data_IF_419183589700
#
_entry.id   IF_419183589700
#
_cell.length_a   1.000
_cell.length_b   1.000
_cell.length_c   1.000
_cell.angle_alpha   90.00
_cell.angle_beta   90.00
_cell.angle_gamma   90.00
#
_symmetry.space_group_name_H-M   'P 1'
#
loop_
_entity.id
_entity.type
_entity.pdbx_description
1 polymer ?
#
# COMPACT_ATOMS: atom_id res chain seq x y z
N UNK A 1 -17.37 7.74 -0.66
CA UNK A 1 -16.05 8.06 -0.64
C UNK A 1 -15.28 8.03 -1.40
N UNK A 2 -14.34 8.84 -2.17
CA UNK A 2 -12.88 8.15 -3.35
C UNK A 2 -11.79 8.78 -2.33
N UNK A 3 -10.69 7.90 -2.71
CA UNK A 3 -9.42 8.09 -2.16
C UNK A 3 -8.60 8.04 -3.17
N UNK A 4 -7.75 8.04 -2.91
CA UNK A 4 -6.18 7.78 -3.78
C UNK A 4 -5.27 7.25 -3.24
N UNK A 5 -4.53 6.10 -3.56
CA UNK A 5 -3.93 4.76 -2.60
C UNK A 5 -2.52 4.76 -3.51
N UNK A 6 -1.77 5.41 -2.68
CA UNK A 6 0.16 4.77 -2.94
C UNK A 6 0.42 4.63 -2.24
N UNK A 7 1.19 3.06 -3.18
CA UNK A 7 1.37 1.65 -2.55
C UNK A 7 3.10 1.72 -2.93
N UNK A 8 3.85 1.22 -2.21
CA UNK A 8 4.84 0.52 -2.02
C UNK A 8 5.75 -0.50 -1.64
N UNK A 9 5.70 -1.54 -2.03
CA UNK A 9 6.75 -2.79 -0.98
C UNK A 9 8.27 -2.88 -1.55
N UNK A 10 9.47 -2.90 -0.56
CA UNK A 10 10.81 -2.72 -0.55
C UNK A 10 10.60 -3.74 0.22
N UNK A 11 11.87 -4.94 -0.46
CA UNK A 11 12.77 -6.24 -0.12
C UNK A 11 14.30 -5.90 -0.34
N UNK A 12 14.73 -6.36 0.48
CA UNK A 12 16.61 -6.30 1.11
C UNK A 12 17.07 -7.74 0.45
N UNK A 13 17.26 -7.93 -0.69
CA UNK A 13 17.49 -9.13 -1.13
C UNK A 13 16.38 -9.81 -2.21
N UNK A 14 16.36 -10.79 -2.60
CA UNK A 14 15.66 -11.84 -3.16
C UNK A 14 15.29 -13.09 -3.14
N UNK A 15 15.61 -13.45 -2.15
CA UNK A 15 14.15 -13.21 -1.25
C UNK A 15 15.38 -12.16 -0.18
N UNK A 16 14.32 -11.83 1.07
CA UNK A 16 15.16 -11.13 2.10
C UNK A 16 14.37 -10.32 2.66
N UNK A 17 14.56 -9.54 3.69
CA UNK A 17 13.76 -8.50 4.84
C UNK A 17 12.98 -8.08 4.17
N UNK A 18 11.87 -8.20 3.97
CA UNK A 18 10.74 -7.07 3.09
C UNK A 18 9.97 -5.82 4.09
N UNK A 19 9.73 -4.97 3.98
CA UNK A 19 8.66 -4.25 4.31
C UNK A 19 7.23 -3.26 3.19
N UNK A 20 6.47 -2.99 3.18
CA UNK A 20 5.03 -2.50 2.69
C UNK A 20 5.02 -1.15 3.06
N UNK A 21 4.27 -0.17 2.63
CA UNK A 21 4.31 1.14 2.77
C UNK A 21 2.99 1.29 2.04
N UNK A 22 1.30 2.13 2.54
CA UNK A 22 0.54 2.39 1.77
C UNK A 22 0.19 4.10 1.89
N UNK A 23 0.00 5.11 1.49
CA UNK A 23 -0.72 6.12 1.90
C UNK A 23 -1.38 7.07 1.00
N UNK A 24 -2.81 7.25 1.72
CA UNK A 24 -4.38 7.12 1.51
C UNK A 24 -4.50 8.79 1.10
N UNK A 25 -4.61 9.08 0.15
CA UNK A 25 -5.42 10.41 0.43
C UNK A 25 -6.93 10.59 -0.07
N UNK A 26 -7.43 11.61 0.20
CA UNK A 26 -8.31 12.34 -0.12
C UNK A 26 -9.04 12.81 -1.31
N UNK A 27 -10.40 13.29 -1.43
CA UNK A 27 -10.04 14.10 -3.00
C UNK A 27 -10.10 15.37 -3.17
N UNK A 28 -9.24 15.67 -1.67
CA UNK A 28 -8.70 17.51 -1.58
C UNK A 28 -6.86 16.98 -2.09
N UNK A 29 -6.37 15.91 -1.30
CA UNK A 29 -5.05 15.31 -1.40
C UNK A 29 -4.72 15.45 -0.42
N UNK A 30 -5.25 15.54 1.13
CA UNK A 30 -4.93 15.23 2.00
C UNK A 30 -4.28 14.11 2.62
N UNK A 31 -3.42 13.97 3.09
CA UNK A 31 -3.15 12.36 3.50
C UNK A 31 -4.49 11.92 4.72
N UNK A 32 -4.93 11.24 4.68
CA UNK A 32 -6.31 10.50 5.70
C UNK A 32 -5.57 9.34 6.63
N UNK A 33 -4.62 8.18 6.28
CA UNK A 33 -4.01 7.34 6.61
C UNK A 33 -3.03 6.47 5.76
N UNK A 34 -2.53 6.42 6.94
CA UNK A 34 -1.16 5.41 6.66
C UNK A 34 -1.06 3.96 6.84
N UNK A 35 -0.81 3.08 6.27
CA UNK A 35 -0.07 1.59 6.77
C UNK A 35 1.24 2.05 5.98
N UNK A 36 2.06 0.68 7.25
CA UNK A 36 3.13 0.55 7.38
C UNK A 36 3.24 -1.08 8.08
N UNK A 37 4.13 -1.38 7.77
CA UNK A 37 4.01 -3.04 8.40
C UNK A 37 5.95 -3.66 8.13
N UNK A 38 6.66 -4.46 8.77
CA UNK A 38 7.22 -5.37 8.62
C UNK A 38 6.92 -6.50 8.18
N UNK A 39 7.16 -7.39 6.71
CA UNK A 39 6.45 -8.87 6.64
C UNK A 39 7.54 -9.75 6.99
N UNK A 40 8.40 -9.41 7.67
CA UNK A 40 9.20 -10.48 7.57
C UNK A 40 10.34 -10.75 6.40
N UNK A 41 10.59 -12.03 6.02
CA UNK A 41 11.35 -12.54 4.63
C UNK A 41 11.04 -12.87 3.43
N UNK A 42 10.69 -12.19 2.67
CA UNK A 42 9.93 -12.21 1.12
C UNK A 42 10.85 -11.86 -0.11
N UNK A 43 10.29 -11.65 -1.18
CA UNK A 43 10.71 -11.28 -2.61
C UNK A 43 10.00 -10.35 -2.64
N UNK A 44 10.94 -9.57 -3.69
CA UNK A 44 10.18 -8.02 -3.86
C UNK A 44 8.70 -8.26 -4.48
N UNK A 45 8.42 -8.52 -5.31
CA UNK A 45 7.15 -8.96 -5.73
C UNK A 45 5.92 -9.33 -5.02
N UNK A 46 6.28 -9.99 -3.83
CA UNK A 46 5.32 -10.09 -2.71
C UNK A 46 5.09 -9.26 -1.81
N UNK A 47 6.19 -8.17 -1.26
CA UNK A 47 6.22 -6.89 -0.75
C UNK A 47 5.18 -6.14 -1.34
N UNK A 48 5.57 -5.56 -2.81
CA UNK A 48 4.70 -5.07 -3.73
C UNK A 48 2.92 -5.23 -3.53
N UNK A 49 2.59 -6.43 -3.59
CA UNK A 49 1.60 -7.02 -3.56
C UNK A 49 1.29 -6.85 -2.53
N UNK A 50 1.76 -6.92 -1.33
CA UNK A 50 0.82 -7.17 0.09
C UNK A 50 0.79 -5.50 0.56
N UNK A 51 1.58 -4.48 -0.02
CA UNK A 51 1.36 -3.38 0.06
C UNK A 51 0.14 -2.85 -0.90
N UNK A 52 -0.25 -3.39 -2.10
CA UNK A 52 -1.50 -2.61 -2.73
C UNK A 52 -2.59 -3.34 -1.54
N UNK A 53 -2.27 -4.46 -1.07
CA UNK A 53 -3.60 -6.03 -0.50
C UNK A 53 -4.17 -4.96 1.19
N UNK A 54 -3.05 -3.89 1.71
CA UNK A 54 -3.00 -3.80 2.67
C UNK A 54 -3.32 -2.20 2.71
N UNK A 55 -2.91 -1.26 1.59
CA UNK A 55 -3.96 0.25 1.20
C UNK A 55 -5.16 -0.27 0.68
N UNK A 56 -6.04 -1.38 0.37
CA UNK A 56 -6.53 -1.05 -0.42
C UNK A 56 -7.92 -2.06 1.12
N UNK A 57 -7.27 -2.60 1.91
CA UNK A 57 -7.88 -3.01 3.19
C UNK A 57 -8.34 -1.77 3.84
N UNK A 58 -7.37 -1.16 4.31
CA UNK A 58 -7.19 0.51 4.79
C UNK A 58 -8.48 1.37 4.52
N UNK A 59 -8.44 1.57 3.04
CA UNK A 59 -9.21 1.70 2.36
C UNK A 59 -10.69 1.88 2.89
N UNK A 60 -10.95 0.45 2.45
CA UNK A 60 -12.60 -0.24 3.08
C UNK A 60 -12.34 0.03 4.54
N UNK A 61 -11.77 0.06 5.27
CA UNK A 61 -12.00 0.20 6.81
C UNK A 61 -12.60 1.72 6.39
N UNK A 62 -12.21 2.86 5.79
CA UNK A 62 -12.84 4.15 5.85
C UNK A 62 -13.51 3.95 5.26
N UNK A 63 -14.92 3.54 5.11
CA UNK A 63 -16.00 3.42 3.90
C UNK A 63 -15.34 4.21 2.48
N UNK A 64 -14.36 3.72 2.18
CA UNK A 64 -14.02 4.53 0.47
C UNK A 64 -15.37 3.34 -0.32
N UNK A 65 -15.59 4.28 -1.48
CA UNK A 65 -16.26 3.71 -2.44
C UNK A 65 -15.83 3.35 -3.65
N UNK A 66 -14.85 4.38 -3.96
CA UNK A 66 -14.43 4.41 -5.39
C UNK A 66 -12.88 4.53 -4.49
N UNK A 67 -12.05 3.73 -5.57
CA UNK A 67 -10.41 3.39 -5.57
C UNK A 67 -9.50 3.59 -6.67
N UNK A 68 -8.49 4.78 -6.41
CA UNK A 68 -7.42 5.02 -7.34
C UNK A 68 -6.02 4.23 -6.73
N UNK A 69 -5.42 2.74 -7.53
CA UNK A 69 -4.45 2.72 -6.36
C UNK A 69 -3.28 3.19 -7.54
N UNK A 70 -2.45 3.52 -7.35
CA UNK A 70 -1.06 4.20 -8.38
C UNK A 70 0.05 3.51 -7.64
N UNK A 71 0.65 2.79 -8.13
CA UNK A 71 2.06 1.42 -8.14
C UNK A 71 3.04 2.29 -9.13
N UNK A 72 4.11 1.87 -8.82
CA UNK A 72 5.49 2.17 -10.07
C UNK A 72 5.89 0.56 -10.29
N UNK A 73 5.58 -0.20 -9.38
CA UNK A 73 5.50 -1.56 -10.28
C UNK A 73 5.06 -2.11 -11.10
N UNK A 74 5.31 -2.63 -12.37
CA UNK A 74 4.78 -3.45 -13.13
C UNK A 74 4.06 -4.64 -12.82
#
# INVERSE_FOLDING_TARGET
>A
MYVVIYTDGACRGNPGPSGIGASIENENGDEIAIVSSYIGNGTNNRAEYMAAIEGVKKAIQLNAEEIELRMDSL
#
